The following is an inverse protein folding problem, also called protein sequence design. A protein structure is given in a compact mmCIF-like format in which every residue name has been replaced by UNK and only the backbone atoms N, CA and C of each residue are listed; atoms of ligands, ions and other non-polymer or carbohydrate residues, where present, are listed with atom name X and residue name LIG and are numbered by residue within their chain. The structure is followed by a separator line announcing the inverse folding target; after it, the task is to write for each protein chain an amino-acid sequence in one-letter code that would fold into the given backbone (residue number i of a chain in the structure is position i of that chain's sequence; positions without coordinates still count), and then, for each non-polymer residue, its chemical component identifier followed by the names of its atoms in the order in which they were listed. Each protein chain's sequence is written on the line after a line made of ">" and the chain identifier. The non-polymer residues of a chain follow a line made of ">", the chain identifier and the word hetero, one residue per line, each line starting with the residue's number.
data_IF_383952322572
#
_entry.id   IF_383952322572
#
_cell.length_a   1.000
_cell.length_b   1.000
_cell.length_c   1.000
_cell.angle_alpha   90.00
_cell.angle_beta   90.00
_cell.angle_gamma   90.00
#
_symmetry.space_group_name_H-M   'P 1'
#
loop_
_entity.id
_entity.type
_entity.pdbx_description
1 polymer ?
#
# COMPACT_ATOMS: atom_id res chain seq x y z
N UNK A 1 0.20 -12.43 -17.12
CA UNK A 1 -0.07 -10.65 -17.31
C UNK A 1 -0.32 -10.04 -15.98
N UNK A 2 0.23 -8.87 -16.22
CA UNK A 2 0.18 -7.73 -15.30
C UNK A 2 -0.87 -7.29 -14.78
N UNK A 3 -1.55 -7.20 -13.62
CA UNK A 3 -2.93 -6.57 -13.08
C UNK A 3 -2.38 -4.51 -13.12
N UNK A 4 -3.35 -4.01 -14.18
CA UNK A 4 -2.67 -2.42 -13.89
C UNK A 4 -2.90 -2.18 -12.54
N UNK A 5 -3.75 -2.74 -11.84
CA UNK A 5 -4.29 -2.39 -10.28
C UNK A 5 -3.78 -3.27 -9.43
N UNK A 6 -2.26 -3.24 -9.53
CA UNK A 6 -1.56 -4.39 -8.65
C UNK A 6 -0.18 -3.48 -8.38
N UNK A 7 0.06 -3.36 -7.23
CA UNK A 7 1.64 -3.03 -7.10
C UNK A 7 2.11 -3.08 -5.45
N UNK A 8 3.36 -4.27 -5.73
CA UNK A 8 3.71 -4.53 -4.77
C UNK A 8 3.45 -5.38 -3.78
N UNK A 9 2.48 -6.56 -4.81
CA UNK A 9 1.66 -7.62 -4.47
C UNK A 9 0.67 -7.02 -3.83
N UNK A 10 0.13 -5.59 -3.86
CA UNK A 10 -1.14 -5.48 -2.98
C UNK A 10 -2.06 -4.81 -4.97
N UNK A 11 -3.57 -4.97 -4.00
CA UNK A 11 -4.42 -4.58 -5.20
C UNK A 11 -5.29 -3.45 -5.15
N UNK A 12 -6.14 -2.65 -6.00
CA UNK A 12 -6.75 -1.79 -5.50
C UNK A 12 -8.18 -2.82 -4.99
N UNK A 13 -8.46 -2.29 -4.10
CA UNK A 13 -9.83 -2.67 -3.58
C UNK A 13 -9.51 -3.51 -2.46
N UNK A 14 -8.07 -3.52 -2.33
CA UNK A 14 -7.96 -4.52 -1.06
C UNK A 14 -7.74 -4.27 0.12
N UNK A 15 -8.38 -5.28 1.34
CA UNK A 15 -8.21 -4.70 2.50
C UNK A 15 -7.15 -4.85 3.71
N UNK A 16 -6.19 -4.19 3.95
CA UNK A 16 -4.66 -4.51 4.60
C UNK A 16 -4.56 -3.80 5.84
N UNK A 17 -3.89 -4.40 6.39
CA UNK A 17 -4.00 -3.63 8.13
C UNK A 17 -2.34 -2.35 7.76
N UNK A 18 -2.50 -1.90 8.67
CA UNK A 18 -1.33 -0.57 8.59
C UNK A 18 0.04 -1.13 9.40
N UNK A 19 0.17 -1.95 9.48
CA UNK A 19 1.11 -2.45 10.46
C UNK A 19 1.00 -3.97 10.59
N UNK A 20 2.12 -4.70 11.20
CA UNK A 20 1.85 -6.55 11.49
C UNK A 20 1.56 -6.17 13.20
N UNK A 21 1.19 -5.55 13.60
CA UNK A 21 0.51 -5.12 15.28
C UNK A 21 -0.39 -4.25 15.20
N UNK A 22 -0.72 -3.78 13.90
CA UNK A 22 -1.50 -2.55 14.19
C UNK A 22 -3.45 -3.21 13.59
N UNK A 23 -4.26 -3.10 15.00
CA UNK A 23 -5.39 -3.33 14.54
C UNK A 23 -6.05 -2.55 13.47
N UNK A 24 -5.73 -1.93 13.14
CA UNK A 24 -6.29 -0.67 12.07
C UNK A 24 -6.19 -1.34 10.42
N UNK A 25 -7.48 -1.66 9.75
CA UNK A 25 -7.53 -2.40 8.83
C UNK A 25 -7.91 -1.25 7.87
N UNK A 26 -6.89 -0.82 6.11
CA UNK A 26 -7.42 0.35 5.48
C UNK A 26 -7.93 -0.40 4.04
N UNK A 27 -8.77 0.03 3.42
CA UNK A 27 -8.90 -0.16 2.30
C UNK A 27 -8.12 0.34 0.97
N UNK A 28 -7.51 0.03 0.29
CA UNK A 28 -6.89 0.55 -1.37
C UNK A 28 -7.80 1.23 -2.31
N UNK A 29 -7.50 2.22 -2.55
CA UNK A 29 -8.40 2.95 -3.44
C UNK A 29 -7.11 3.30 -4.76
N UNK A 30 -5.60 3.44 -4.38
CA UNK A 30 -5.13 3.63 -5.63
C UNK A 30 -3.89 3.67 -5.13
N UNK A 31 -2.53 3.72 -5.85
CA UNK A 31 -1.41 3.24 -5.44
C UNK A 31 -0.71 4.83 -6.04
N UNK A 32 0.62 5.21 -5.76
CA UNK A 32 1.41 6.25 -6.13
C UNK A 32 2.59 5.91 -5.68
N UNK A 33 3.70 6.48 -6.68
CA UNK A 33 4.96 6.21 -6.71
C UNK A 33 5.68 7.57 -6.55
N UNK A 34 6.27 7.78 -5.62
CA UNK A 34 6.97 9.05 -5.56
C UNK A 34 8.67 8.77 -5.69
N UNK A 35 8.96 10.14 -6.06
CA UNK A 35 10.52 9.96 -5.95
C UNK A 35 10.73 11.05 -5.25
N UNK A 36 11.78 10.56 -4.47
CA UNK A 36 12.28 11.43 -3.12
C UNK A 36 13.84 11.85 -3.74
N UNK A 37 13.71 12.32 -4.61
CA UNK A 37 15.15 13.29 -5.21
C UNK A 37 16.49 12.84 -4.90
N UNK A 38 16.49 11.61 -4.57
CA UNK A 38 17.98 11.00 -4.93
C UNK A 38 17.97 10.24 -5.57
N UNK A 39 16.73 10.10 -6.16
CA UNK A 39 16.84 9.06 -7.50
C UNK A 39 16.35 7.62 -7.41
N UNK A 40 15.83 7.43 -6.00
CA UNK A 40 15.03 6.39 -5.72
C UNK A 40 13.24 6.52 -5.47
N UNK A 41 12.26 6.20 -5.63
CA UNK A 41 10.91 5.82 -5.58
C UNK A 41 10.47 4.40 -4.34
N UNK A 42 9.14 5.51 -4.14
CA UNK A 42 8.81 4.89 -2.67
C UNK A 42 7.12 4.32 -3.38
N UNK A 43 6.90 3.31 -3.36
CA UNK A 43 5.15 3.17 -3.50
C UNK A 43 4.66 3.06 -2.53
N UNK A 44 3.53 4.15 -2.32
CA UNK A 44 2.45 4.16 -1.41
C UNK A 44 1.38 3.03 -1.85
N UNK A 45 0.18 3.72 -0.86
CA UNK A 45 -0.71 3.31 -1.31
C UNK A 45 -1.90 3.80 -0.57
N UNK A 46 -2.66 4.71 -1.63
CA UNK A 46 -3.74 5.58 -0.84
C UNK A 46 -5.22 4.66 -0.89
N UNK A 47 -5.28 4.80 0.46
CA UNK A 47 -6.91 4.50 1.50
C UNK A 47 -7.56 5.58 1.77
N UNK A 48 -8.74 4.65 2.30
CA UNK A 48 -9.61 5.43 2.76
C UNK A 48 -9.32 5.71 4.13
N UNK A 49 -8.05 5.72 4.76
CA UNK A 49 -7.77 6.37 6.01
C UNK A 49 -6.15 6.86 5.71
N UNK A 50 -6.03 7.53 4.68
CA UNK A 50 -4.42 8.34 4.24
C UNK A 50 -3.66 7.30 3.07
N UNK A 51 -2.67 8.03 3.53
CA UNK A 51 -1.82 7.52 2.46
C UNK A 51 -0.64 6.59 3.24
N UNK A 52 -0.07 5.42 2.66
CA UNK A 52 0.70 4.50 3.70
C UNK A 52 2.06 3.84 2.70
N UNK A 53 2.96 3.96 3.02
CA UNK A 53 4.12 2.87 2.23
C UNK A 53 3.32 2.17 2.43
N UNK A 54 3.59 1.05 0.80
CA UNK A 54 3.46 -0.05 0.75
C UNK A 54 3.97 -1.56 1.58
N UNK A 55 5.71 -0.75 2.23
CA UNK A 55 6.58 -1.48 2.92
C UNK A 55 5.65 -1.91 4.22
N UNK A 56 4.70 -0.44 4.70
CA UNK A 56 4.17 -0.93 5.79
C UNK A 56 2.87 -1.61 6.05
N UNK A 57 2.08 -1.75 5.02
CA UNK A 57 1.23 -2.29 4.84
C UNK A 57 1.40 -4.38 4.76
N UNK A 58 0.50 -4.73 5.53
CA UNK A 58 0.65 -6.30 5.66
C UNK A 58 -0.73 -6.63 5.51
N UNK A 59 -1.05 -8.16 4.61
CA UNK A 59 -2.17 -8.13 4.52
C UNK A 59 -2.84 -9.34 5.05
N UNK A 60 -2.23 -9.78 6.20
CA UNK A 60 -2.53 -10.57 7.72
C UNK A 60 -2.16 -9.97 9.19
N UNK A 61 -3.43 -9.88 9.80
CA UNK A 61 -2.48 -9.95 11.41
C UNK A 61 -1.84 -11.27 11.93
N UNK A 62 -0.76 -11.06 12.39
CA UNK A 62 0.02 -12.25 13.35
C UNK A 62 -0.79 -12.10 14.55
#
# INVERSE_FOLDING_TARGET
>A
MTHKNELDGFYIGETVYTGPNSPHKVTIEKFMIVCNGNGKYANFAITDNGWWPTKQLVKTKK
#
